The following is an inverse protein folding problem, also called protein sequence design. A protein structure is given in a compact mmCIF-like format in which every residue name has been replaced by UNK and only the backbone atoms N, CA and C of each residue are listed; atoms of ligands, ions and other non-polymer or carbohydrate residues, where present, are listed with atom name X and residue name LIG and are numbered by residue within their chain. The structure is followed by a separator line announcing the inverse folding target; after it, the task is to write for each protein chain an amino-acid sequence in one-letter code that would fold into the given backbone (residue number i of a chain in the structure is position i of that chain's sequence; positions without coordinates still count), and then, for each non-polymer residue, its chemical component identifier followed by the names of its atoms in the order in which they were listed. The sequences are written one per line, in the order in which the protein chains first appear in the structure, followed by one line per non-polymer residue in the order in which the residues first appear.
data_IF_655742751707
#
_entry.id   IF_655742751707
#
_cell.length_a   1.000
_cell.length_b   1.000
_cell.length_c   1.000
_cell.angle_alpha   90.00
_cell.angle_beta   90.00
_cell.angle_gamma   90.00
#
_symmetry.space_group_name_H-M   'P 1'
#
loop_
_entity.id
_entity.type
_entity.pdbx_description
1 polymer ?
#
# COMPACT_ATOMS: atom_id res chain seq x y z
N UNK A 1 0.02 5.05 -17.90
CA UNK A 1 -0.33 3.30 -18.44
C UNK A 1 -0.97 3.04 -17.48
N UNK A 2 -2.23 2.17 -16.75
CA UNK A 2 -2.30 1.28 -15.93
C UNK A 2 -2.30 -0.07 -16.73
N UNK A 3 -1.15 -1.11 -16.42
CA UNK A 3 -0.60 -2.39 -16.54
C UNK A 3 -1.60 -3.06 -15.60
N UNK A 4 -2.98 -3.69 -16.02
CA UNK A 4 -3.18 -4.80 -15.25
C UNK A 4 -2.44 -5.64 -15.28
N UNK A 5 -2.45 -6.55 -13.62
CA UNK A 5 -1.81 -7.40 -13.78
C UNK A 5 -2.14 -8.81 -14.82
N UNK A 6 -1.88 -9.54 -15.22
CA UNK A 6 -2.25 -10.71 -15.86
C UNK A 6 -0.71 -10.83 -15.35
N UNK A 7 -0.61 -12.55 -14.96
CA UNK A 7 0.59 -13.38 -15.04
C UNK A 7 1.84 -12.56 -16.02
N UNK A 8 2.02 -11.53 -15.61
CA UNK A 8 3.62 -11.04 -16.46
C UNK A 8 4.71 -11.33 -15.52
N UNK A 9 5.84 -11.67 -15.67
CA UNK A 9 6.71 -12.02 -14.67
C UNK A 9 7.25 -10.63 -14.67
N UNK A 10 7.58 -10.09 -12.92
CA UNK A 10 7.60 -8.94 -12.35
C UNK A 10 8.85 -7.88 -12.82
N UNK A 11 9.60 -9.18 -13.69
CA UNK A 11 10.76 -8.29 -14.46
C UNK A 11 10.43 -7.96 -16.22
N UNK A 12 9.44 -8.77 -16.35
CA UNK A 12 9.04 -8.16 -17.87
C UNK A 12 8.60 -6.64 -17.78
N UNK A 13 7.53 -6.69 -16.23
CA UNK A 13 6.58 -5.54 -16.09
C UNK A 13 7.08 -4.36 -16.05
N UNK A 14 8.93 -4.46 -14.66
CA UNK A 14 9.68 -3.21 -14.72
C UNK A 14 10.23 -2.81 -16.11
N UNK A 15 10.98 -3.97 -17.16
CA UNK A 15 11.44 -3.86 -18.81
C UNK A 15 10.68 -3.05 -18.90
N UNK A 16 9.10 -3.48 -19.45
CA UNK A 16 8.40 -2.72 -20.02
C UNK A 16 8.22 -0.90 -19.74
N UNK A 17 7.83 -1.23 -18.07
CA UNK A 17 7.86 0.10 -17.97
C UNK A 17 9.19 0.96 -17.82
N UNK A 18 10.53 0.70 -17.49
CA UNK A 18 11.75 1.52 -18.53
C UNK A 18 11.91 1.77 -19.64
N UNK A 19 11.34 0.86 -20.69
CA UNK A 19 11.20 1.84 -21.50
C UNK A 19 10.15 2.57 -21.83
N UNK A 20 8.82 2.08 -21.50
CA UNK A 20 7.90 3.41 -21.42
C UNK A 20 7.96 4.63 -20.73
N UNK A 21 9.24 5.00 -19.94
CA UNK A 21 9.43 6.39 -19.58
C UNK A 21 10.65 6.81 -19.67
N UNK A 22 11.29 6.01 -21.06
CA UNK A 22 12.75 6.20 -21.35
C UNK A 22 13.76 6.55 -20.36
N UNK A 23 14.23 6.02 -19.07
CA UNK A 23 14.57 5.61 -18.14
C UNK A 23 14.45 5.33 -16.71
N UNK A 24 15.51 4.79 -15.85
CA UNK A 24 14.88 4.14 -14.82
C UNK A 24 13.57 4.58 -13.77
N UNK A 25 13.27 3.87 -12.98
CA UNK A 25 12.35 4.31 -12.07
C UNK A 25 13.02 4.53 -10.58
N UNK A 26 12.43 5.90 -10.35
CA UNK A 26 12.66 6.55 -9.01
C UNK A 26 11.57 6.00 -8.14
N UNK A 27 10.50 6.04 -8.62
CA UNK A 27 9.43 5.83 -7.41
C UNK A 27 8.29 4.23 -7.82
N UNK A 28 8.52 3.51 -6.85
CA UNK A 28 7.68 2.16 -7.21
C UNK A 28 6.15 2.39 -6.45
N UNK A 29 5.08 2.19 -6.63
CA UNK A 29 4.34 2.62 -5.70
C UNK A 29 3.46 1.15 -6.18
N UNK A 30 3.42 0.15 -4.64
CA UNK A 30 2.71 -0.70 -4.83
C UNK A 30 1.00 -0.67 -4.39
N UNK A 31 0.33 -0.34 -5.24
CA UNK A 31 -1.40 0.20 -4.61
C UNK A 31 -1.84 -1.00 -4.99
N UNK A 32 -2.02 -1.78 -6.25
CA UNK A 32 -2.91 -3.16 -6.48
C UNK A 32 -2.73 -4.36 -5.27
N UNK A 33 -4.29 -4.39 -5.41
CA UNK A 33 -4.58 -4.95 -4.02
C UNK A 33 -5.68 -6.29 -4.57
N UNK A 34 -5.48 -7.47 -3.92
CA UNK A 34 -7.22 -8.38 -3.44
C UNK A 34 -7.55 -8.42 -2.20
N UNK A 35 -8.29 -7.77 -2.16
CA UNK A 35 -9.45 -7.38 -1.05
C UNK A 35 -10.77 -8.34 -1.28
N UNK A 36 -10.16 -9.52 -0.78
CA UNK A 36 -11.74 -10.91 -0.37
C UNK A 36 -11.75 -10.52 0.68
N UNK A 37 -13.01 -10.63 0.97
CA UNK A 37 -13.52 -10.64 2.71
C UNK A 37 -14.72 -12.22 3.00
N UNK A 38 -14.20 -12.94 3.88
CA UNK A 38 -14.52 -13.73 3.82
C UNK A 38 -14.14 -15.27 5.28
N UNK A 39 -15.10 -15.67 5.67
CA UNK A 39 -14.85 -16.55 6.75
C UNK A 39 -13.10 -17.14 6.73
N UNK A 40 -12.53 -17.26 7.52
CA UNK A 40 -10.92 -18.38 7.37
C UNK A 40 -11.56 -19.89 7.28
N UNK A 41 -12.96 -20.07 8.19
CA UNK A 41 -13.29 -21.79 7.85
C UNK A 41 -13.50 -22.28 6.75
N UNK A 42 -14.22 -21.19 5.92
CA UNK A 42 -14.37 -21.26 4.40
C UNK A 42 -13.20 -20.65 3.50
N UNK A 43 -12.40 -20.58 3.56
CA UNK A 43 -11.87 -19.73 2.48
C UNK A 43 -11.52 -19.98 1.96
N UNK A 44 -11.41 -20.19 0.50
CA UNK A 44 -10.64 -21.19 -0.91
C UNK A 44 -9.38 -20.84 -0.86
N UNK A 45 -8.84 -22.45 -1.49
CA UNK A 45 -7.54 -22.13 -1.19
C UNK A 45 -7.06 -20.83 -2.69
N UNK A 46 -7.64 -21.33 -3.96
CA UNK A 46 -7.03 -19.76 -4.65
C UNK A 46 -7.46 -18.47 -4.44
N UNK A 47 -8.82 -18.47 -3.40
CA UNK A 47 -8.42 -17.27 -3.25
C UNK A 47 -7.78 -16.41 -2.17
N UNK A 48 -7.18 -17.50 -1.80
CA UNK A 48 -6.15 -16.86 -0.23
C UNK A 48 -4.79 -16.97 -0.83
N UNK A 49 -4.51 -18.06 -2.40
CA UNK A 49 -3.42 -17.81 -2.63
C UNK A 49 -3.29 -15.74 -3.90
N UNK A 50 -4.32 -16.03 -4.24
CA UNK A 50 -4.44 -15.09 -4.89
C UNK A 50 -4.37 -13.40 -3.83
N UNK A 51 -4.80 -13.48 -2.99
CA UNK A 51 -4.73 -12.33 -1.61
C UNK A 51 -3.01 -12.57 -1.44
N UNK A 52 -2.55 -13.59 -1.21
CA UNK A 52 -0.70 -13.64 -0.58
C UNK A 52 0.17 -12.70 -1.74
N UNK A 53 -0.45 -13.72 -3.28
CA UNK A 53 0.54 -13.16 -4.40
C UNK A 53 0.10 -11.55 -4.58
N UNK A 54 -1.03 -10.83 -4.96
CA UNK A 54 -0.91 -9.85 -5.43
C UNK A 54 -0.65 -8.57 -3.74
N UNK A 55 -1.14 -9.22 -2.79
CA UNK A 55 -0.66 -8.30 -1.50
C UNK A 55 0.46 -8.23 -1.07
N UNK A 56 1.21 -9.94 -1.36
CA UNK A 56 2.61 -9.53 -0.38
C UNK A 56 3.87 -10.01 -1.38
N UNK A 57 3.74 -11.24 -2.55
CA UNK A 57 4.69 -11.47 -3.36
C UNK A 57 5.18 -10.70 -4.29
N UNK A 58 3.74 -10.22 -5.59
CA UNK A 58 4.12 -9.11 -6.14
C UNK A 58 4.59 -7.69 -5.85
N UNK A 59 4.13 -7.23 -4.91
CA UNK A 59 5.33 -6.03 -4.05
C UNK A 59 6.52 -6.33 -3.70
N UNK A 60 6.76 -7.62 -3.07
CA UNK A 60 8.13 -7.88 -2.62
C UNK A 60 9.45 -7.96 -4.28
N UNK A 61 8.36 -8.71 -5.08
CA UNK A 61 8.96 -9.33 -6.59
C UNK A 61 9.48 -7.90 -7.22
N UNK A 62 8.63 -6.91 -7.65
CA UNK A 62 8.67 -5.54 -8.05
C UNK A 62 9.87 -4.34 -7.43
N UNK A 63 10.01 -4.92 -5.95
CA UNK A 63 10.95 -4.26 -4.82
C UNK A 63 12.10 -4.82 -5.55
N UNK A 64 12.65 -6.09 -5.34
CA UNK A 64 13.53 -6.76 -6.16
C UNK A 64 14.19 -6.09 -7.37
N UNK A 65 12.95 -6.31 -8.55
CA UNK A 65 13.54 -5.55 -9.89
C UNK A 65 14.43 -4.63 -9.90
N UNK A 66 13.45 -3.61 -9.51
CA UNK A 66 13.64 -2.06 -9.31
C UNK A 66 14.96 -1.65 -8.03
N UNK A 67 14.97 -2.50 -7.22
CA UNK A 67 16.04 -2.35 -6.16
C UNK A 67 17.58 -2.01 -7.03
N UNK A 68 18.61 -2.98 -7.42
CA UNK A 68 19.35 -2.77 -8.67
C UNK A 68 20.05 -1.40 -8.99
N UNK A 69 18.64 -0.58 -9.64
CA UNK A 69 18.92 0.18 -10.80
C UNK A 69 18.85 1.73 -9.38
N UNK A 70 17.79 1.59 -8.12
CA UNK A 70 17.88 2.53 -7.15
C UNK A 70 19.10 2.79 -6.34
N UNK A 71 19.77 1.53 -6.24
CA UNK A 71 20.77 1.50 -5.06
C UNK A 71 22.02 1.96 -6.03
N UNK A 72 22.35 1.95 -7.54
CA UNK A 72 22.91 2.40 -8.48
C UNK A 72 22.93 4.00 -8.52
N UNK A 73 21.53 4.49 -8.49
CA UNK A 73 21.21 5.62 -8.59
C UNK A 73 22.02 6.23 -7.23
N UNK A 74 22.09 6.05 -5.72
CA UNK A 74 21.69 6.21 -4.88
C UNK A 74 20.85 6.84 -3.78
N UNK A 75 19.31 6.75 -5.28
CA UNK A 75 18.50 7.32 -4.46
C UNK A 75 16.97 6.44 -5.36
N UNK A 76 15.75 6.59 -4.37
CA UNK A 76 14.59 5.66 -4.28
C UNK A 76 13.75 5.77 -3.73
N UNK A 77 12.38 5.40 -3.82
CA UNK A 77 11.35 5.03 -3.00
C UNK A 77 10.36 4.28 -3.33
N UNK A 78 10.33 3.56 -2.30
CA UNK A 78 9.30 2.20 -2.71
C UNK A 78 8.32 2.81 -1.62
N UNK A 79 6.90 2.79 -1.93
CA UNK A 79 5.35 2.83 -1.21
C UNK A 79 4.89 1.82 -1.59
N UNK A 80 4.46 1.26 -0.11
CA UNK A 80 3.27 0.25 -0.22
C UNK A 80 2.04 0.51 0.66
N UNK A 81 1.16 0.26 -0.50
CA UNK A 81 -0.63 0.71 -0.26
C UNK A 81 -0.67 -0.36 1.23
N UNK A 82 -0.99 -0.37 2.32
CA UNK A 82 -1.17 -0.62 3.36
C UNK A 82 -2.79 -1.08 3.63
N UNK A 83 -2.95 -1.27 4.62
CA UNK A 83 -4.50 -1.06 5.42
C UNK A 83 -4.84 -1.51 6.91
N UNK A 84 -5.85 -0.32 7.67
CA UNK A 84 -5.67 -0.82 8.78
C UNK A 84 -6.28 -2.40 9.87
N UNK A 85 -6.79 -2.76 8.79
CA UNK A 85 -6.78 -4.26 8.95
C UNK A 85 -5.65 -5.29 9.33
N UNK A 86 -4.15 -4.62 8.57
CA UNK A 86 -3.25 -5.18 9.30
C UNK A 86 -2.85 -5.11 11.10
N UNK A 87 -3.38 -4.59 11.35
CA UNK A 87 -3.20 -4.46 13.09
C UNK A 87 -4.61 -5.68 13.60
N UNK A 88 -3.58 -6.43 14.64
CA UNK A 88 -4.66 -7.17 15.32
C UNK A 88 -5.42 -6.89 16.51
N UNK A 89 -6.81 -7.66 16.29
CA UNK A 89 -7.58 -7.25 17.31
C UNK A 89 -7.46 -7.95 18.35
N UNK A 90 -7.69 -6.87 19.71
CA UNK A 90 -7.23 -7.36 21.24
C UNK A 90 -8.33 -7.98 21.92
N UNK A 91 -8.15 -8.72 22.45
CA UNK A 91 -9.34 -9.61 23.26
C UNK A 91 -9.26 -10.28 24.09
N UNK A 92 -10.15 -11.68 24.69
CA UNK A 92 -11.30 -11.56 24.67
C UNK A 92 -12.05 -10.46 25.67
N UNK A 93 -13.35 -9.58 25.26
CA UNK A 93 -14.14 -10.23 23.91
C UNK A 93 -13.33 -9.32 22.83
N UNK A 94 -13.85 -9.79 21.65
CA UNK A 94 -12.82 -9.48 20.47
C UNK A 94 -13.58 -8.17 19.90
N UNK A 95 -13.11 -6.78 19.70
CA UNK A 95 -13.79 -5.78 18.98
C UNK A 95 -13.61 -5.75 16.99
N UNK A 96 -14.32 -6.04 16.50
CA UNK A 96 -13.77 -7.34 15.35
C UNK A 96 -14.29 -6.04 13.81
N UNK A 97 -15.26 -4.60 14.39
CA UNK A 97 -15.78 -3.73 14.08
C UNK A 97 -16.65 -4.46 12.82
N UNK A 98 -17.37 -3.57 11.88
CA UNK A 98 -18.43 -3.95 11.19
C UNK A 98 -18.46 -5.16 9.56
N UNK A 99 -16.99 -5.22 9.31
CA UNK A 99 -16.92 -5.98 8.50
C UNK A 99 -16.38 -7.45 9.13
N UNK A 100 -16.32 -7.73 10.55
CA UNK A 100 -16.34 -8.60 11.19
C UNK A 100 -15.16 -9.68 11.05
N UNK A 101 -15.49 -10.91 11.27
CA UNK A 101 -13.78 -11.72 11.09
C UNK A 101 -13.57 -11.92 9.49
N UNK A 102 -14.41 -11.20 8.91
CA UNK A 102 -13.99 -11.63 7.05
C UNK A 102 -12.87 -11.29 6.45
N UNK A 103 -12.51 -10.00 7.02
CA UNK A 103 -11.19 -9.46 6.70
C UNK A 103 -10.01 -10.11 7.44
N UNK A 104 -9.92 -11.09 8.19
CA UNK A 104 -8.94 -11.75 8.71
C UNK A 104 -7.75 -12.34 7.99
N UNK A 105 -8.29 -12.66 6.50
CA UNK A 105 -7.35 -13.06 5.97
C UNK A 105 -6.67 -11.63 5.07
N UNK A 106 -7.43 -11.27 4.35
CA UNK A 106 -6.60 -9.76 3.76
C UNK A 106 -5.43 -9.19 5.23
N UNK A 107 -6.37 -9.24 6.19
CA UNK A 107 -5.29 -8.48 7.35
C UNK A 107 -4.17 -8.91 7.12
N UNK A 108 -4.08 -10.46 7.42
CA UNK A 108 -2.80 -10.79 7.62
C UNK A 108 -2.22 -10.35 6.42
N UNK A 109 -2.42 -10.59 5.27
CA UNK A 109 -1.62 -10.28 4.17
C UNK A 109 -1.36 -9.02 3.80
N UNK A 110 -1.92 -7.83 4.45
CA UNK A 110 -1.64 -6.50 4.83
C UNK A 110 -0.25 -6.59 5.83
N UNK A 111 -0.34 -7.23 7.03
CA UNK A 111 0.79 -7.21 8.46
C UNK A 111 2.10 -7.34 7.98
N UNK A 112 1.60 -9.25 6.74
CA UNK A 112 2.57 -9.55 6.30
C UNK A 112 3.61 -8.09 5.66
N UNK A 113 2.60 -7.21 4.61
CA UNK A 113 3.38 -6.78 3.84
C UNK A 113 4.28 -5.22 4.69
N UNK A 114 3.40 -4.93 5.76
CA UNK A 114 4.03 -4.22 7.06
C UNK A 114 5.32 -4.74 7.12
N UNK A 115 5.35 -5.69 7.80
CA UNK A 115 6.58 -6.30 8.44
C UNK A 115 7.86 -6.23 7.17
N UNK A 116 6.96 -6.80 5.93
CA UNK A 116 8.35 -6.83 4.71
C UNK A 116 8.68 -5.42 4.49
N UNK A 117 8.32 -4.63 4.60
CA UNK A 117 8.30 -2.87 4.54
C UNK A 117 9.20 -2.32 5.26
N UNK A 118 9.11 -2.60 6.68
CA UNK A 118 10.14 -2.30 7.41
C UNK A 118 11.36 -3.50 7.49
N UNK A 119 11.32 -4.57 6.94
CA UNK A 119 12.44 -5.29 6.94
C UNK A 119 13.15 -4.70 6.05
N UNK A 120 12.41 -4.24 4.35
CA UNK A 120 13.54 -3.89 3.73
C UNK A 120 13.52 -2.52 3.73
N UNK A 121 13.48 -1.65 5.05
CA UNK A 121 13.84 -0.24 4.87
C UNK A 121 15.33 -0.31 5.77
N UNK A 122 14.74 -1.51 6.98
CA UNK A 122 15.95 -1.56 7.79
C UNK A 122 17.52 -2.10 6.97
N UNK A 123 17.26 -3.22 6.35
CA UNK A 123 18.23 -3.74 5.30
C UNK A 123 18.93 -2.57 4.11
N UNK A 124 17.76 -1.64 3.92
CA UNK A 124 18.63 -0.90 2.81
C UNK A 124 18.63 0.59 3.39
N UNK A 125 18.92 0.41 4.42
CA UNK A 125 19.46 2.00 5.07
C UNK A 125 20.41 2.79 4.83
N UNK A 126 20.84 3.91 4.27
CA UNK A 126 22.46 3.96 4.16
C UNK A 126 22.82 4.08 2.33
N UNK A 127 21.73 3.21 1.77
CA UNK A 127 21.67 2.76 0.52
C UNK A 127 20.87 4.32 -0.22
N UNK A 128 20.64 5.15 0.27
CA UNK A 128 19.94 6.15 -0.59
C UNK A 128 18.34 5.81 -1.07
N UNK A 129 17.76 4.49 -0.64
CA UNK A 129 16.32 3.97 -1.10
C UNK A 129 15.83 4.04 0.54
N UNK A 130 14.60 4.59 0.43
CA UNK A 130 13.15 4.76 1.10
C UNK A 130 12.24 3.66 0.83
N UNK A 131 11.89 2.84 1.88
CA UNK A 131 10.80 1.51 1.80
C UNK A 131 9.74 2.07 2.68
N UNK A 132 8.42 2.37 2.53
CA UNK A 132 7.44 2.58 3.34
C UNK A 132 6.38 2.21 3.17
N UNK A 133 5.21 2.03 4.20
CA UNK A 133 4.19 1.84 4.22
C UNK A 133 3.05 3.10 4.12
N UNK A 134 1.97 3.00 4.06
CA UNK A 134 0.68 4.04 4.33
C UNK A 134 -0.33 2.92 3.77
N UNK A 135 -0.87 3.28 4.97
CA UNK A 135 -2.99 3.18 5.52
C UNK A 135 -3.81 4.20 5.31
N UNK A 136 -4.92 3.87 5.07
CA UNK A 136 -5.97 4.82 5.29
C UNK A 136 -6.19 4.82 7.02
N UNK A 137 -6.34 5.84 7.55
CA UNK A 137 -6.91 5.62 8.80
C UNK A 137 -8.41 4.73 9.24
N UNK A 138 -9.21 4.82 8.12
CA UNK A 138 -10.48 3.78 8.29
C UNK A 138 -10.93 3.33 6.83
N UNK A 139 -11.61 3.95 6.00
CA UNK A 139 -11.63 3.29 4.63
C UNK A 139 -11.18 4.44 3.33
N UNK A 140 -10.61 4.03 1.90
CA UNK A 140 -11.43 5.47 1.26
C UNK A 140 -12.40 4.62 0.67
N UNK A 141 -13.55 5.30 -0.20
CA UNK A 141 -14.10 5.11 -0.91
C UNK A 141 -14.02 5.12 -2.31
N UNK A 142 -13.15 4.20 -2.51
CA UNK A 142 -12.86 3.96 -4.38
C UNK A 142 -13.98 3.15 -5.25
N UNK A 143 -13.76 2.91 -6.17
CA UNK A 143 -14.67 2.21 -6.86
C UNK A 143 -15.04 1.01 -6.55
N UNK A 144 -13.92 0.24 -6.54
CA UNK A 144 -13.89 -1.04 -5.20
C UNK A 144 -14.47 -1.28 -4.38
N UNK A 145 -13.87 -0.36 -3.06
CA UNK A 145 -13.75 -0.34 -2.10
C UNK A 145 -15.79 -0.11 -1.62
N UNK A 146 -16.42 0.70 -2.21
CA UNK A 146 -17.71 1.46 -1.93
C UNK A 146 -18.92 -0.08 -2.70
N UNK A 147 -18.18 -0.92 -3.64
CA UNK A 147 -18.84 -2.22 -3.97
C UNK A 147 -18.45 -3.07 -3.04
N UNK A 148 -17.68 -3.06 -2.36
CA UNK A 148 -17.35 -4.21 -0.91
C UNK A 148 -17.89 -3.72 0.51
N UNK A 149 -17.64 -2.49 0.82
CA UNK A 149 -17.83 -2.10 2.02
C UNK A 149 -18.69 -0.63 2.32
N UNK A 150 -19.15 0.05 1.34
CA UNK A 150 -19.86 1.38 1.37
C UNK A 150 -20.83 1.69 1.94
N UNK A 151 -22.09 0.18 2.08
CA UNK A 151 -23.10 0.50 3.12
C UNK A 151 -22.86 0.27 4.60
N UNK A 152 -21.71 -0.30 4.72
CA UNK A 152 -21.21 -0.89 6.01
C UNK A 152 -20.50 -0.10 6.82
N UNK A 153 -19.76 0.91 6.32
CA UNK A 153 -18.89 2.06 7.00
C UNK A 153 -20.13 3.52 7.28
N UNK A 154 -20.31 4.42 8.48
CA UNK A 154 -19.87 5.16 8.65
C UNK A 154 -19.01 6.60 8.19
N UNK A 155 -20.20 7.48 7.45
CA UNK A 155 -19.27 8.91 7.32
C UNK A 155 -17.96 9.24 7.67
N UNK A 156 -18.01 8.81 9.33
CA UNK A 156 -16.39 9.30 10.20
C UNK A 156 -15.46 8.43 9.78
N UNK A 157 -16.14 7.27 9.24
CA UNK A 157 -15.02 6.43 8.92
C UNK A 157 -14.52 6.23 7.19
N UNK A 158 -14.65 7.22 6.43
CA UNK A 158 -14.23 7.14 5.76
C UNK A 158 -13.37 8.57 5.40
N UNK A 159 -12.45 8.43 4.84
CA UNK A 159 -11.08 9.74 4.01
C UNK A 159 -11.50 9.40 2.88
N UNK A 160 -11.06 10.83 2.35
CA UNK A 160 -11.27 10.98 0.99
C UNK A 160 -10.00 10.45 -0.13
N UNK A 161 -10.37 10.36 -0.99
CA UNK A 161 -9.21 10.23 -2.04
C UNK A 161 -7.96 11.09 -2.17
N UNK A 162 -8.07 12.00 -1.82
CA UNK A 162 -7.18 13.77 -2.33
C UNK A 162 -6.50 13.16 -0.85
N UNK A 163 -6.95 12.94 0.29
CA UNK A 163 -6.38 12.70 1.37
C UNK A 163 -4.81 11.90 1.61
N UNK A 164 -6.17 11.06 1.37
CA UNK A 164 -5.19 9.57 0.81
C UNK A 164 -4.02 9.76 0.18
N UNK A 165 -4.11 10.49 -1.23
CA UNK A 165 -3.24 10.64 -2.08
C UNK A 165 -2.12 11.83 -1.60
N UNK A 166 -2.41 12.86 -1.15
CA UNK A 166 -1.71 13.53 -0.29
C UNK A 166 -0.89 12.86 0.76
N UNK A 167 -1.21 12.19 1.77
CA UNK A 167 -0.81 11.65 2.94
C UNK A 167 0.18 10.52 2.53
N UNK A 168 0.30 10.10 1.06
CA UNK A 168 0.99 8.75 0.65
C UNK A 168 1.96 10.34 -0.26
N UNK A 169 1.63 10.85 -1.08
CA UNK A 169 2.87 11.20 -1.61
C UNK A 169 4.04 11.79 -1.34
N UNK A 170 3.93 12.25 -0.17
CA UNK A 170 5.04 12.67 0.92
C UNK A 170 5.93 11.43 1.23
N UNK A 171 5.81 10.51 1.27
CA UNK A 171 6.22 9.39 1.27
C UNK A 171 7.54 9.00 0.24
N UNK A 172 6.74 9.48 -0.85
CA UNK A 172 7.23 9.08 -2.39
C UNK A 172 8.68 10.29 -2.67
N UNK A 173 8.40 11.04 -1.65
CA UNK A 173 9.81 12.19 -2.09
C UNK A 173 10.44 12.39 -0.71
N UNK A 174 9.68 11.56 0.28
CA UNK A 174 10.46 11.71 1.84
C UNK A 174 12.16 11.58 1.82
N UNK A 175 12.55 12.46 3.12
CA UNK A 175 14.14 11.94 3.10
C UNK A 175 14.39 10.91 3.69
N UNK A 176 16.20 11.05 3.90
CA UNK A 176 16.30 9.62 4.18
C UNK A 176 16.31 8.79 5.51
N UNK A 177 15.56 9.80 6.62
CA UNK A 177 15.41 8.80 7.68
C UNK A 177 14.02 8.55 8.47
N UNK A 178 13.24 8.84 6.76
CA UNK A 178 11.90 8.02 6.76
C UNK A 178 12.16 7.08 5.67
N UNK A 179 12.45 5.82 6.67
CA UNK A 179 12.35 4.70 5.80
C UNK A 179 11.84 3.26 6.96
N UNK A 180 11.61 2.44 6.21
CA UNK A 180 10.70 1.11 7.18
C UNK A 180 9.61 1.44 8.19
N UNK A 181 8.77 2.20 7.82
CA UNK A 181 7.54 2.87 8.20
C UNK A 181 6.46 2.28 8.05
N UNK A 182 5.47 1.97 8.97
CA UNK A 182 3.86 1.87 8.34
C UNK A 182 3.38 3.24 9.05
N UNK A 183 2.81 4.21 8.13
CA UNK A 183 2.12 5.22 8.75
C UNK A 183 0.81 5.33 8.30
N UNK A 184 0.08 6.12 8.81
CA UNK A 184 -1.65 6.39 8.67
C UNK A 184 -1.95 7.81 7.58
N UNK A 185 -2.34 7.93 6.17
CA UNK A 185 -2.94 9.05 5.36
C UNK A 185 -2.46 10.22 6.25
N UNK A 186 -3.89 10.06 7.05
CA UNK A 186 -4.45 11.68 7.74
C UNK A 186 -3.10 12.39 9.03
N UNK A 187 -2.46 10.92 9.59
CA UNK A 187 -1.59 11.32 10.73
C UNK A 187 -0.45 12.00 9.14
N UNK A 188 -0.03 11.85 8.37
CA UNK A 188 0.84 11.92 7.77
C UNK A 188 0.44 13.86 7.47
N UNK A 189 -0.45 14.02 6.99
CA UNK A 189 -1.30 15.46 6.64
C UNK A 189 -1.19 16.35 7.82
N UNK A 190 -0.93 15.68 8.84
CA UNK A 190 -0.54 16.52 10.03
C UNK A 190 0.97 16.55 10.32
N UNK A 191 1.59 15.93 10.72
CA UNK A 191 3.02 15.65 10.74
C UNK A 191 3.84 16.35 9.66
N UNK A 192 3.60 16.37 8.64
CA UNK A 192 4.11 17.23 7.99
C UNK A 192 3.37 18.67 7.07
N UNK A 193 2.35 18.78 8.10
CA UNK A 193 1.46 20.00 7.22
C UNK A 193 0.98 20.27 6.30
N UNK A 194 1.08 18.98 5.72
CA UNK A 194 0.05 19.19 4.29
C UNK A 194 -1.42 19.48 3.89
N UNK A 195 -1.52 20.66 2.41
CA UNK A 195 -2.57 20.91 2.29
C UNK A 195 -2.87 19.80 0.98
N UNK A 196 -4.48 19.49 1.40
CA UNK A 196 -5.00 18.17 0.52
C UNK A 196 -5.21 19.48 -0.67
N UNK A 197 -4.81 19.18 -2.06
CA UNK A 197 -5.45 19.47 -2.96
C UNK A 197 -5.80 18.52 -3.87
N UNK A 198 -6.86 19.14 -4.79
CA UNK A 198 -7.46 17.82 -5.81
C UNK A 198 -6.51 16.90 -6.76
N UNK A 199 -7.02 15.96 -7.00
CA UNK A 199 -6.33 14.85 -7.64
C UNK A 199 -5.79 15.53 -8.95
N UNK A 200 -6.16 16.65 -9.60
CA UNK A 200 -5.29 17.62 -10.63
C UNK A 200 -3.85 18.54 -10.17
N UNK A 201 -4.25 18.54 -8.71
CA UNK A 201 -2.51 19.22 -7.90
C UNK A 201 -3.29 20.72 -7.98
N UNK A 202 -4.17 20.96 -7.69
CA UNK A 202 -5.00 22.37 -7.64
C UNK A 202 -5.69 22.27 -6.04
N UNK A 203 -5.12 23.91 -5.19
CA UNK A 203 -5.99 23.57 -4.22
C UNK A 203 -7.53 23.29 -4.47
N UNK A 204 -8.09 23.04 -3.27
CA UNK A 204 -9.18 22.21 -3.21
C UNK A 204 -9.78 23.67 -3.13
N UNK A 205 -11.32 24.00 -3.08
CA UNK A 205 -12.13 25.48 -3.26
C UNK A 205 -12.57 25.93 -1.70
#
# INVERSE_FOLDING_TARGET
RVLKCRHIPDQRLVGEAVEGLGGSIDVLVNNAAAAIYQPMADYPLNRRHLTFEANVHAPLDLAQAVLPSMIEAGEGWILNLSSGTSRPWYGPPFEVGSLGTTIAIYGASKAALDRLTNGLGAELYGSGVRVNAVQPRAAVLSEGAAKVAGKKLRPDQIESIEQMVEGSVVLACCDEDITGQSTVSLDNLIEFELAVRGLDARPLP
#
